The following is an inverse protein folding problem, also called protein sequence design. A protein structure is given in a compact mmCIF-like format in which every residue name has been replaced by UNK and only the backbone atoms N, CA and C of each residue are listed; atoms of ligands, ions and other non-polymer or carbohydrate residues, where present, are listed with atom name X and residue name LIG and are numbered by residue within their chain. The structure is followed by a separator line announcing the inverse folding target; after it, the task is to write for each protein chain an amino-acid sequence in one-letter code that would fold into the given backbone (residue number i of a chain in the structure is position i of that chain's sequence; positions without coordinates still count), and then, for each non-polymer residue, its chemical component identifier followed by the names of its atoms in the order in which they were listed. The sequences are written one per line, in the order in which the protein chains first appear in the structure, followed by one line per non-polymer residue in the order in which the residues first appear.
data_IF_734019718855
#
_entry.id   IF_734019718855
#
_cell.length_a   1.000
_cell.length_b   1.000
_cell.length_c   1.000
_cell.angle_alpha   90.00
_cell.angle_beta   90.00
_cell.angle_gamma   90.00
#
_symmetry.space_group_name_H-M   'P 1'
#
loop_
_entity.id
_entity.type
_entity.pdbx_description
1 polymer ?
#
# COMPACT_ATOMS: atom_id res chain seq x y z
N UNK A 1 -21.51 -11.85 6.41
CA UNK A 1 -19.96 -11.55 7.11
C UNK A 1 -19.36 -10.39 5.83
N UNK A 2 -19.37 -9.58 6.31
CA UNK A 2 -18.99 -7.88 5.28
C UNK A 2 -17.51 -8.33 4.91
N UNK A 3 -17.89 -8.33 3.26
CA UNK A 3 -16.18 -9.08 2.51
C UNK A 3 -15.28 -7.32 2.48
N UNK A 4 -14.15 -7.54 2.88
CA UNK A 4 -13.12 -7.01 2.83
C UNK A 4 -13.23 -6.38 1.11
N UNK A 5 -12.65 -4.85 1.47
CA UNK A 5 -12.92 -4.09 0.23
C UNK A 5 -11.55 -4.63 -0.32
N UNK A 6 -10.41 -4.88 -0.26
CA UNK A 6 -9.15 -5.31 -0.81
C UNK A 6 -8.51 -6.23 -0.43
N UNK A 7 -9.40 -7.60 -0.42
CA UNK A 7 -8.82 -9.10 0.05
C UNK A 7 -7.75 -9.88 0.04
N UNK A 8 -7.07 -9.04 -1.31
CA UNK A 8 -5.64 -9.46 -1.76
C UNK A 8 -4.78 -8.71 -0.72
N UNK A 9 -5.03 -7.46 -0.51
CA UNK A 9 -3.41 -6.61 0.05
C UNK A 9 -3.84 -7.33 1.34
N UNK A 10 -4.90 -7.64 1.76
CA UNK A 10 -5.41 -7.71 2.98
C UNK A 10 -4.83 -9.39 3.45
N UNK A 11 -4.71 -10.28 2.58
CA UNK A 11 -3.82 -11.38 2.96
C UNK A 11 -2.77 -11.56 2.78
N UNK A 12 -2.05 -10.32 1.80
CA UNK A 12 -0.80 -10.04 2.24
C UNK A 12 -0.04 -9.27 3.30
N UNK A 13 -0.87 -9.16 3.63
CA UNK A 13 -0.91 -8.09 5.21
C UNK A 13 -0.32 -6.24 4.92
N UNK A 14 -0.78 -6.18 3.95
CA UNK A 14 -1.19 -4.67 3.79
C UNK A 14 -2.33 -4.06 3.59
N UNK A 15 -2.63 -3.02 4.46
CA UNK A 15 -3.25 -1.95 4.97
C UNK A 15 -3.64 -0.49 5.04
N UNK A 16 -2.09 0.14 4.45
CA UNK A 16 -1.78 1.15 4.06
C UNK A 16 -0.47 1.65 2.95
N UNK A 17 -0.56 2.52 2.65
CA UNK A 17 0.53 3.06 1.80
C UNK A 17 2.17 2.38 1.95
N UNK A 18 1.94 2.93 3.74
CA UNK A 18 3.27 3.08 4.24
C UNK A 18 3.97 1.09 4.67
N UNK A 19 2.84 0.26 4.54
CA UNK A 19 3.20 -0.81 4.80
C UNK A 19 4.08 -1.54 3.59
N UNK A 20 3.67 -0.74 2.22
CA UNK A 20 4.59 -1.27 0.91
C UNK A 20 5.76 -0.56 1.50
N UNK A 21 5.96 0.32 1.58
CA UNK A 21 7.51 1.38 2.35
C UNK A 21 8.31 0.38 3.13
N UNK A 22 7.83 -0.17 3.75
CA UNK A 22 8.18 -1.09 5.06
C UNK A 22 8.73 -2.61 4.29
N UNK A 23 8.14 -3.08 3.37
CA UNK A 23 8.57 -4.04 2.55
C UNK A 23 9.69 -3.34 1.67
N UNK A 24 9.73 -3.16 1.12
CA UNK A 24 10.89 -1.64 0.46
C UNK A 24 12.05 -1.62 1.36
N UNK A 25 12.16 -0.96 2.01
CA UNK A 25 13.04 -0.38 2.81
C UNK A 25 13.49 -1.72 3.78
N UNK A 26 13.20 -2.96 4.05
CA UNK A 26 13.12 -4.19 4.42
C UNK A 26 14.23 -4.77 3.20
N UNK A 27 13.97 -4.92 2.24
CA UNK A 27 14.65 -5.39 1.04
C UNK A 27 16.01 -4.56 1.15
N UNK A 28 15.90 -3.11 0.83
CA UNK A 28 17.13 -2.24 0.81
C UNK A 28 18.56 -2.82 2.24
N UNK A 29 17.49 -3.32 3.10
CA UNK A 29 18.35 -3.21 4.66
C UNK A 29 19.08 -4.92 4.19
N UNK A 30 18.25 -5.86 3.26
CA UNK A 30 19.20 -6.72 3.12
C UNK A 30 20.53 -7.03 1.85
N UNK A 31 20.80 -5.59 1.18
CA UNK A 31 21.87 -5.24 0.61
C UNK A 31 21.32 -5.54 -0.60
N UNK A 32 20.09 -6.05 -1.46
CA UNK A 32 20.40 -6.59 -2.77
C UNK A 32 19.60 -5.49 -2.99
N UNK A 33 19.31 -4.29 -2.91
CA UNK A 33 18.43 -3.12 -2.91
C UNK A 33 19.55 -1.82 -2.54
N UNK A 34 20.00 -1.27 -3.55
CA UNK A 34 20.16 -0.08 -3.49
C UNK A 34 19.69 1.34 -2.81
N UNK A 35 20.10 2.68 -1.74
CA UNK A 35 19.38 3.41 -1.21
C UNK A 35 20.21 4.98 -1.61
N UNK A 36 19.09 5.33 -2.37
CA UNK A 36 19.68 6.98 -2.51
C UNK A 36 19.12 8.21 -1.04
N UNK A 37 20.34 9.22 -1.23
CA UNK A 37 20.22 9.75 0.36
C UNK A 37 18.71 10.46 0.69
N UNK A 38 17.87 10.70 -0.79
CA UNK A 38 16.38 11.21 -0.74
C UNK A 38 15.60 10.23 -0.54
N UNK A 39 16.02 8.85 -0.78
CA UNK A 39 14.68 8.42 0.06
C UNK A 39 13.91 8.23 0.88
N UNK A 40 13.00 8.34 1.54
CA UNK A 40 12.65 7.87 2.96
C UNK A 40 11.21 7.15 2.95
N UNK A 41 10.96 6.99 4.18
CA UNK A 41 10.02 6.18 4.13
C UNK A 41 8.59 6.54 4.47
N UNK A 42 9.10 7.97 5.06
CA UNK A 42 8.01 9.27 5.08
C UNK A 42 6.86 9.04 3.68
N UNK A 43 7.83 9.05 2.91
CA UNK A 43 6.84 9.11 1.13
C UNK A 43 6.41 8.06 1.00
N UNK A 44 5.90 6.97 1.52
CA UNK A 44 5.22 6.48 1.59
C UNK A 44 3.72 6.29 2.46
N UNK A 45 3.84 7.30 3.49
CA UNK A 45 2.49 7.47 4.61
C UNK A 45 2.08 8.60 3.58
N UNK A 46 0.59 7.70 3.79
CA UNK A 46 -0.79 8.57 3.25
C UNK A 46 -0.63 9.06 1.39
N UNK A 47 -0.25 8.37 0.70
CA UNK A 47 -0.08 8.15 -0.38
C UNK A 47 -1.08 7.99 -1.31
N UNK A 48 -1.79 6.66 -0.65
CA UNK A 48 -3.25 6.46 -1.13
C UNK A 48 -3.84 6.13 -0.25
N UNK A 49 -5.91 6.28 -0.14
CA UNK A 49 -6.51 5.42 0.82
C UNK A 49 -7.29 4.40 -0.12
N UNK A 50 -6.71 2.95 0.75
CA UNK A 50 -7.06 1.90 -0.27
C UNK A 50 -8.09 1.81 -1.01
N UNK A 51 -9.13 2.49 -0.15
CA UNK A 51 -11.05 2.51 -0.17
C UNK A 51 -11.04 3.01 -1.49
N UNK A 52 -10.94 4.95 -1.25
CA UNK A 52 -10.07 5.85 -2.62
C UNK A 52 -10.30 4.92 -3.85
N UNK A 53 -8.87 4.64 -3.88
CA UNK A 53 -8.45 3.77 -5.22
C UNK A 53 -8.90 2.92 -5.85
N UNK A 54 -8.85 1.85 -4.58
CA UNK A 54 -9.53 0.33 -5.09
C UNK A 54 -10.83 -0.25 -5.07
N UNK A 55 -12.17 0.61 -4.50
CA UNK A 55 -12.92 0.17 -4.53
C UNK A 55 -13.88 1.40 -5.12
N UNK A 56 -13.92 2.54 -4.54
CA UNK A 56 -14.74 3.61 -5.07
C UNK A 56 -14.74 3.59 -6.51
N UNK A 57 -13.88 4.18 -7.10
CA UNK A 57 -14.02 4.10 -8.90
C UNK A 57 -14.79 2.45 -9.49
N UNK A 58 -14.49 1.69 -8.65
CA UNK A 58 -15.55 0.31 -9.36
C UNK A 58 -16.35 0.09 -8.59
N UNK A 59 -17.12 0.97 -7.85
CA UNK A 59 -18.28 0.78 -7.26
C UNK A 59 -19.42 1.01 -8.58
N UNK A 60 -20.46 0.76 -8.45
CA UNK A 60 -21.72 0.47 -9.42
C UNK A 60 -22.44 1.89 -9.27
N UNK A 61 -22.15 2.61 -10.57
CA UNK A 61 -22.74 3.99 -10.22
C UNK A 61 -24.96 3.62 -9.88
N UNK A 62 -25.42 4.07 -8.70
CA UNK A 62 -26.58 3.71 -8.69
C UNK A 62 -27.79 4.97 -9.71
N UNK A 63 -28.16 4.12 -10.67
CA UNK A 63 -29.01 4.22 -11.77
C UNK A 63 -30.29 5.06 -10.43
#
# INVERSE_FOLDING_TARGET
MARCPTPLLHNWGLRKSADVGNIVFNIIDTGLFGRSPEDNLEDFKEVYDFKDVFQKPYEPKSN
#
